data_IF_202239188190
#
_entry.id   IF_202239188190
#
_cell.length_a   1.000
_cell.length_b   1.000
_cell.length_c   1.000
_cell.angle_alpha   90.00
_cell.angle_beta   90.00
_cell.angle_gamma   90.00
#
_symmetry.space_group_name_H-M   'P 1'
#
loop_
_entity.id
_entity.type
_entity.pdbx_description
1 polymer ?
#
# COMPACT_ATOMS: atom_id res chain seq x y z
N UNK A 1 25.17 -0.61 0.68
CA UNK A 1 25.42 -0.70 1.78
C UNK A 1 25.40 -2.80 1.68
N UNK A 2 25.68 -3.54 2.72
CA UNK A 2 25.94 -4.59 3.34
C UNK A 2 24.91 -5.16 3.76
N UNK A 3 24.30 -4.39 4.74
CA UNK A 3 23.04 -4.72 4.89
C UNK A 3 21.78 -5.45 4.32
N UNK A 4 20.81 -6.37 4.80
CA UNK A 4 20.02 -6.75 4.32
C UNK A 4 19.20 -5.85 3.70
N UNK A 5 18.88 -5.96 2.27
CA UNK A 5 17.57 -4.67 2.03
C UNK A 5 15.96 -4.90 2.28
N UNK A 6 15.62 -4.15 2.63
CA UNK A 6 14.36 -3.96 3.39
C UNK A 6 13.41 -2.94 2.09
N UNK A 7 12.58 -3.21 1.19
CA UNK A 7 11.77 -2.46 0.73
C UNK A 7 10.09 -1.98 1.63
N UNK A 8 9.74 -0.96 1.70
CA UNK A 8 8.31 -0.48 2.52
C UNK A 8 7.92 -0.02 1.69
N UNK A 9 6.44 -0.72 1.12
CA UNK A 9 5.33 -0.19 0.18
C UNK A 9 4.08 0.34 0.83
N UNK A 10 3.67 1.44 0.55
CA UNK A 10 2.58 2.30 1.29
C UNK A 10 1.22 1.74 0.25
N UNK A 11 0.27 1.83 1.32
CA UNK A 11 -1.36 1.80 0.42
C UNK A 11 -1.58 2.79 -0.84
N UNK A 12 -2.58 2.69 -1.03
CA UNK A 12 -3.08 3.91 -1.59
C UNK A 12 -3.80 4.86 -1.17
N UNK A 13 -3.16 6.08 -1.29
CA UNK A 13 -3.52 7.25 -0.64
C UNK A 13 -2.44 8.06 0.57
N UNK A 14 -1.48 6.74 0.87
CA UNK A 14 -0.29 7.41 1.59
C UNK A 14 1.26 7.10 0.97
N UNK A 15 1.84 7.76 1.49
CA UNK A 15 2.90 8.23 1.10
C UNK A 15 4.48 7.18 2.11
N UNK A 16 5.61 7.17 1.84
CA UNK A 16 6.67 6.86 2.79
C UNK A 16 6.37 7.08 3.58
N UNK A 17 5.87 8.02 4.02
CA UNK A 17 6.07 9.02 5.92
C UNK A 17 5.20 7.59 6.15
N UNK A 18 4.20 7.11 6.22
CA UNK A 18 3.65 5.82 6.23
C UNK A 18 4.27 4.92 7.28
N UNK A 19 5.77 4.51 6.81
CA UNK A 19 6.42 3.15 7.19
C UNK A 19 7.37 4.19 8.11
N UNK A 20 7.81 5.43 8.44
CA UNK A 20 9.16 6.30 9.04
C UNK A 20 9.67 5.31 10.35
N UNK A 21 8.51 5.10 11.37
CA UNK A 21 8.50 4.74 12.58
C UNK A 21 9.19 3.41 11.88
N UNK A 22 8.63 2.32 11.71
CA UNK A 22 8.76 0.95 10.91
C UNK A 22 10.33 1.21 10.53
N UNK A 23 10.94 1.61 9.19
CA UNK A 23 11.55 1.87 8.79
C UNK A 23 13.03 2.41 9.59
N UNK A 24 12.53 3.31 10.73
CA UNK A 24 13.98 3.70 11.36
C UNK A 24 13.73 2.10 12.76
N UNK A 25 13.08 1.23 12.97
CA UNK A 25 13.41 0.50 13.58
C UNK A 25 13.87 -0.92 13.21
N UNK A 26 13.69 -0.90 11.80
CA UNK A 26 14.58 -1.72 11.06
C UNK A 26 16.41 -1.72 10.57
N UNK A 27 16.40 -0.37 10.81
CA UNK A 27 17.36 0.14 10.25
C UNK A 27 18.56 -0.30 11.22
N UNK A 28 17.49 0.65 12.86
CA UNK A 28 18.51 0.07 13.88
C UNK A 28 18.39 -1.61 14.15
N UNK A 29 17.76 -2.72 13.69
CA UNK A 29 18.33 -3.73 13.85
C UNK A 29 19.19 -4.57 12.59
N UNK A 30 19.70 -3.44 12.00
CA UNK A 30 20.91 -4.01 11.39
C UNK A 30 20.16 -4.14 9.90
N UNK A 31 18.91 -3.49 9.16
CA UNK A 31 18.84 -3.85 7.62
C UNK A 31 18.86 -2.18 7.25
N UNK A 32 18.93 -2.33 5.64
CA UNK A 32 18.72 -1.31 4.78
C UNK A 32 17.77 -1.29 4.74
N UNK A 33 16.60 -0.43 5.03
CA UNK A 33 15.21 -0.10 5.08
C UNK A 33 15.56 1.08 4.08
N UNK A 34 14.46 0.87 3.30
CA UNK A 34 13.99 1.67 1.74
C UNK A 34 12.23 1.94 1.92
N UNK A 35 11.68 2.94 2.20
CA UNK A 35 10.50 3.43 2.36
C UNK A 35 10.42 4.35 0.91
N UNK A 36 9.25 3.76 -0.31
CA UNK A 36 8.84 4.18 -1.63
C UNK A 36 7.40 5.36 -1.38
N UNK A 37 7.83 6.66 -1.72
CA UNK A 37 6.69 6.89 -2.35
C UNK A 37 6.09 6.19 -3.92
N UNK A 38 5.25 5.79 -3.74
CA UNK A 38 4.68 4.78 -5.02
C UNK A 38 4.54 5.56 -6.31
N UNK A 39 4.55 5.64 -7.74
CA UNK A 39 4.14 6.63 -8.74
C UNK A 39 2.80 6.95 -8.57
N UNK A 40 2.45 8.11 -8.66
CA UNK A 40 0.98 9.08 -8.79
C UNK A 40 1.34 9.29 -7.06
N UNK A 41 2.16 8.94 -6.00
CA UNK A 41 1.81 9.32 -4.65
C UNK A 41 3.40 10.36 -4.46
N UNK A 42 2.75 11.00 -3.07
CA UNK A 42 4.24 11.63 -2.61
C UNK A 42 4.58 12.41 -3.25
N UNK A 43 5.73 12.18 -3.58
CA UNK A 43 6.80 13.20 -4.74
C UNK A 43 7.34 12.25 -5.81
N UNK A 44 6.49 11.63 -5.87
CA UNK A 44 6.74 10.74 -6.97
C UNK A 44 6.13 11.42 -8.10
N UNK A 45 6.32 10.94 -9.41
CA UNK A 45 6.12 11.88 -10.74
C UNK A 45 4.43 10.80 -10.78
N UNK A 46 3.77 11.89 -11.43
CA UNK A 46 2.22 11.31 -11.88
C UNK A 46 2.47 10.70 -13.08
N UNK A 47 1.34 9.71 -13.68
CA UNK A 47 1.56 9.21 -14.64
C UNK A 47 1.17 9.86 -15.91
N UNK A 48 1.26 10.47 -17.08
CA UNK A 48 1.03 11.52 -17.84
C UNK A 48 -0.28 10.34 -18.52
N UNK A 49 -0.13 9.37 -18.53
CA UNK A 49 -1.05 8.52 -19.31
C UNK A 49 -2.29 8.08 -18.03
N UNK A 50 -1.95 8.52 -16.96
CA UNK A 50 -3.11 7.87 -15.52
C UNK A 50 -2.63 6.09 -15.84
N UNK A 51 -1.19 5.68 -16.43
CA UNK A 51 -0.70 4.10 -16.10
C UNK A 51 -0.74 3.68 -14.46
N UNK A 52 -1.78 3.13 -13.83
CA UNK A 52 -1.24 3.01 -12.65
C UNK A 52 -2.11 1.35 -12.30
N UNK A 53 -1.77 0.56 -13.93
CA UNK A 53 -1.50 -0.98 -13.43
C UNK A 53 -0.57 -1.53 -12.07
N UNK A 54 -1.06 -2.64 -11.53
CA UNK A 54 0.19 -3.33 -10.73
C UNK A 54 0.93 -3.56 -11.12
N UNK A 55 1.11 -4.26 -12.79
CA UNK A 55 2.13 -4.65 -13.56
C UNK A 55 3.42 -3.01 -13.55
N UNK A 56 2.84 -1.95 -13.83
CA UNK A 56 3.55 -0.68 -13.99
C UNK A 56 4.17 -0.33 -12.60
N UNK A 57 3.35 -0.72 -11.58
CA UNK A 57 4.24 -0.43 -10.00
C UNK A 57 5.16 -1.41 -10.05
N UNK A 58 4.90 -2.67 -10.45
CA UNK A 58 6.13 -3.93 -10.18
C UNK A 58 6.96 -3.60 -11.12
N UNK A 59 6.96 -3.11 -12.38
CA UNK A 59 8.44 -2.56 -13.19
C UNK A 59 8.96 -1.71 -12.46
N UNK A 60 7.79 -0.87 -11.78
CA UNK A 60 8.92 0.40 -10.83
C UNK A 60 9.98 -0.12 -9.78
N UNK A 61 9.23 -1.28 -9.16
CA UNK A 61 9.72 -1.69 -8.30
C UNK A 61 10.87 -2.97 -8.28
N UNK A 62 10.92 -3.57 -9.45
CA UNK A 62 11.61 -4.12 -10.12
C UNK A 62 13.50 -3.43 -10.69
N UNK A 63 12.94 -2.26 -10.81
CA UNK A 63 14.06 -1.52 -11.73
C UNK A 63 14.75 -0.92 -10.11
N UNK A 64 14.15 -0.72 -9.40
CA UNK A 64 14.55 -0.20 -7.96
C UNK A 64 15.41 -1.39 -7.49
N UNK A 65 15.22 -2.45 -7.45
CA UNK A 65 15.53 -3.72 -6.70
C UNK A 65 17.32 -3.86 -7.30
N UNK A 66 17.02 -4.27 -8.84
CA UNK A 66 18.18 -3.78 -10.03
C UNK A 66 18.89 -2.98 -9.97
N UNK A 67 18.59 -1.35 -9.76
CA UNK A 67 19.63 -0.68 -9.35
C UNK A 67 20.22 -0.96 -8.37
N UNK A 68 19.91 -1.31 -7.56
CA UNK A 68 20.41 -1.65 -5.97
C UNK A 68 21.07 -2.78 -6.01
N UNK A 69 20.96 -3.89 -6.84
CA UNK A 69 21.49 -4.97 -6.89
C UNK A 69 21.69 -5.87 -5.99
N UNK A 70 20.44 -6.07 -5.35
CA UNK A 70 20.63 -7.14 -4.00
C UNK A 70 18.60 -7.35 -4.01
N UNK A 71 18.22 -8.93 -4.02
CA UNK A 71 16.94 -9.16 -3.38
C UNK A 71 16.86 -8.91 -2.18
N UNK A 72 15.72 -8.27 -2.34
CA UNK A 72 15.00 -7.42 -0.85
C UNK A 72 13.72 -8.08 -0.26
N UNK A 73 13.75 -7.72 0.97
CA UNK A 73 12.39 -8.22 2.22
C UNK A 73 11.32 -7.47 1.25
N UNK A 74 10.04 -7.68 1.01
CA UNK A 74 9.35 -6.56 0.57
C UNK A 74 8.13 -6.80 1.64
N UNK A 75 7.91 -5.32 1.78
CA UNK A 75 6.39 -5.64 2.82
C UNK A 75 5.88 -4.86 2.23
N UNK A 76 4.55 -4.81 2.24
CA UNK A 76 3.27 -4.00 1.59
C UNK A 76 2.61 -3.98 2.24
N UNK A 77 1.79 -2.62 2.54
CA UNK A 77 0.45 -2.67 3.22
C UNK A 77 -0.48 -2.24 1.60
N UNK A 78 -1.81 -3.11 1.91
CA UNK A 78 -3.07 -2.99 0.46
C UNK A 78 -1.87 -2.78 -0.76
N UNK A 79 -2.32 -1.43 -1.18
CA UNK A 79 -1.52 -0.97 -2.90
C UNK A 79 -0.12 -2.39 -3.13
N UNK A 80 0.24 -1.38 -1.77
CA UNK A 80 1.93 -2.13 -1.86
C UNK A 80 2.50 -3.61 -1.64
N UNK A 81 0.80 -4.57 -1.19
CA UNK A 81 1.23 -5.62 -0.48
C UNK A 81 0.46 -6.49 -1.94
N UNK A 82 -0.15 -5.48 -3.00
CA UNK A 82 -0.73 -6.53 -4.33
C UNK A 82 0.91 -6.18 -5.37
N UNK A 83 1.18 -5.33 -4.64
CA UNK A 83 2.91 -4.92 -5.87
C UNK A 83 3.46 -5.84 -5.64
N UNK A 84 3.89 -6.20 -4.26
CA UNK A 84 4.82 -7.29 -3.36
C UNK A 84 4.73 -8.44 -4.07
N UNK A 85 3.13 -9.27 -3.95
CA UNK A 85 2.89 -10.11 -4.23
C UNK A 85 2.74 -10.71 -5.83
N UNK A 86 2.90 -9.50 -6.95
CA UNK A 86 2.43 -9.42 -7.99
C UNK A 86 4.43 -9.74 -8.30
N UNK A 87 5.43 -9.46 -7.60
CA UNK A 87 6.79 -9.34 -7.99
C UNK A 87 7.18 -10.78 -7.44
N UNK A 88 6.77 -11.10 -6.13
CA UNK A 88 7.45 -12.38 -5.44
C UNK A 88 6.52 -13.56 -6.38
N UNK A 89 5.18 -13.51 -6.76
CA UNK A 89 5.06 -14.81 -7.30
C UNK A 89 5.12 -15.25 -8.67
N UNK A 90 5.45 -13.70 -9.77
CA UNK A 90 6.11 -13.68 -11.07
C UNK A 90 7.14 -14.82 -11.16
N UNK A 91 7.64 -15.76 -12.03
CA UNK A 91 8.71 -16.23 -11.56
C UNK A 91 9.91 -15.81 -12.56
N UNK A 92 9.62 -15.01 -13.19
CA UNK A 92 10.61 -13.54 -13.71
C UNK A 92 10.83 -12.64 -12.77
N UNK A 93 10.74 -12.58 -11.59
CA UNK A 93 11.08 -11.82 -10.79
C UNK A 93 11.14 -12.38 -9.59
N UNK A 94 10.87 -13.57 -9.10
CA UNK A 94 10.90 -14.25 -8.06
C UNK A 94 11.85 -13.96 -7.14
N UNK A 95 13.89 -14.19 -8.11
CA UNK A 95 14.90 -14.46 -7.39
C UNK A 95 15.03 -12.72 -6.70
N UNK A 96 14.18 -11.74 -7.00
CA UNK A 96 14.13 -10.39 -6.44
C UNK A 96 13.96 -10.53 -5.14
N UNK A 97 12.64 -11.62 -4.55
CA UNK A 97 12.51 -11.03 -2.97
C UNK A 97 12.52 -12.29 -2.39
N UNK A 98 13.08 -12.03 -1.46
CA UNK A 98 13.92 -12.90 -0.33
C UNK A 98 12.74 -13.31 0.25
N UNK A 99 11.68 -12.50 0.89
CA UNK A 99 10.20 -12.77 1.64
C UNK A 99 9.82 -11.93 1.79
N UNK A 100 7.94 -12.71 1.96
CA UNK A 100 7.05 -11.23 1.34
C UNK A 100 6.42 -10.83 3.11
N UNK A 101 5.95 -9.75 2.68
CA UNK A 101 5.06 -9.12 4.11
C UNK A 101 3.84 -8.51 3.66
N UNK A 102 2.17 -9.28 3.70
CA UNK A 102 1.51 -8.73 3.17
C UNK A 102 1.12 -7.87 4.20
N UNK A 103 0.67 -6.65 4.55
CA UNK A 103 0.30 -5.63 5.33
C UNK A 103 -1.66 -5.45 5.42
N UNK A 104 -2.08 -6.28 5.77
CA UNK A 104 -3.65 -5.78 5.67
C UNK A 104 -4.40 -5.95 4.66
N UNK A 105 -3.81 -6.74 3.53
CA UNK A 105 -4.72 -7.20 2.20
C UNK A 105 -4.21 -8.63 1.68
N UNK A 106 -5.15 -9.51 1.19
CA UNK A 106 -5.39 -10.97 1.27
C UNK A 106 -4.95 -11.07 -0.54
N UNK A 107 -5.30 -11.92 -1.08
CA UNK A 107 -4.69 -12.19 -2.49
C UNK A 107 -5.60 -11.02 -3.27
N UNK A 108 -6.44 -10.43 -3.11
CA UNK A 108 -6.81 -9.36 -3.93
C UNK A 108 -7.83 -8.66 -2.85
N UNK A 109 -8.04 -7.31 -3.04
CA UNK A 109 -8.92 -6.43 -1.84
C UNK A 109 -10.07 -6.89 -1.55
N UNK A 110 -10.68 -7.09 -0.73
CA UNK A 110 -12.50 -6.85 -0.53
C UNK A 110 -13.02 -5.63 -1.18
N UNK A 111 -14.30 -5.98 -2.22
CA UNK A 111 -15.00 -5.08 -2.71
C UNK A 111 -15.53 -3.94 -1.91
N UNK A 112 -16.16 -3.74 -0.97
CA UNK A 112 -16.45 -2.95 -0.19
C UNK A 112 -15.78 -2.28 0.67
N UNK A 113 -14.90 -2.84 1.47
CA UNK A 113 -13.97 -2.56 1.94
C UNK A 113 -12.56 -1.17 0.63
N UNK A 114 -12.66 -2.01 -0.26
CA UNK A 114 -12.27 -0.92 -1.28
C UNK A 114 -12.72 0.23 -2.23
N UNK A 115 -14.12 0.06 -2.23
CA UNK A 115 -15.02 1.17 -2.35
C UNK A 115 -15.27 2.02 -1.44
N UNK A 116 -15.27 1.90 -0.17
CA UNK A 116 -14.81 3.08 0.74
C UNK A 116 -13.34 3.96 1.14
N UNK A 117 -12.36 3.03 0.53
CA UNK A 117 -11.05 3.65 0.17
C UNK A 117 -11.45 4.51 -0.91
N UNK A 118 -12.13 4.50 -1.69
CA UNK A 118 -12.09 5.24 -3.19
C UNK A 118 -12.59 6.53 -3.00
N UNK A 119 -14.22 6.19 -2.28
CA UNK A 119 -15.22 6.99 -1.83
C UNK A 119 -14.28 8.37 -1.16
N UNK A 120 -13.65 7.74 0.23
CA UNK A 120 -12.29 8.63 0.85
C UNK A 120 -11.70 9.67 -0.25
N UNK A 121 -11.14 8.74 -1.10
CA UNK A 121 -10.24 9.17 -1.96
C UNK A 121 -10.19 10.41 -2.55
N UNK A 122 -11.71 10.23 -3.50
CA UNK A 122 -12.41 10.88 -4.21
C UNK A 122 -12.74 12.69 -3.10
N UNK A 123 -13.14 12.20 -2.08
CA UNK A 123 -13.48 13.56 -1.73
C UNK A 123 -12.62 14.57 -1.64
N UNK A 124 -11.59 14.22 -1.83
CA UNK A 124 -10.87 15.72 -2.19
C UNK A 124 -10.19 16.14 -3.64
N UNK A 125 -10.84 15.84 -3.93
CA UNK A 125 -10.80 16.29 -6.10
C UNK A 125 -11.30 17.78 -5.93
N UNK A 126 -12.45 18.44 -5.00
CA UNK A 126 -12.16 19.89 -4.92
C UNK A 126 -11.36 21.01 -4.27
N UNK A 127 -10.65 20.28 -3.53
CA UNK A 127 -9.37 20.63 -2.87
C UNK A 127 -10.38 20.94 -1.62
N UNK A 128 -9.16 21.28 -0.40
CA UNK A 128 -9.91 21.42 0.61
C UNK A 128 -9.84 23.49 0.83
N UNK A 129 -10.23 24.05 1.74
CA UNK A 129 -9.99 25.48 2.29
C UNK A 129 -9.23 25.59 3.32
N UNK A 130 -9.13 24.42 4.14
CA UNK A 130 -8.02 24.71 4.80
C UNK A 130 -7.79 23.26 5.61
N UNK A 131 -6.71 22.83 6.13
CA UNK A 131 -5.81 21.73 6.95
C UNK A 131 -7.12 21.05 7.87
N UNK A 132 -7.99 22.03 8.34
CA UNK A 132 -9.13 21.59 9.54
C UNK A 132 -10.09 20.91 8.56
N UNK A 133 -10.42 21.29 7.21
CA UNK A 133 -11.61 21.00 6.54
C UNK A 133 -10.96 19.29 6.01
N UNK A 134 -9.43 19.14 5.75
CA UNK A 134 -8.97 18.06 5.42
C UNK A 134 -8.72 16.73 6.71
N UNK A 135 -8.76 17.63 7.67
CA UNK A 135 -8.73 16.81 8.90
C UNK A 135 -10.49 16.50 9.24
N UNK A 136 -11.08 16.70 9.14
CA UNK A 136 -12.31 16.40 9.36
C UNK A 136 -13.07 15.16 8.24
N UNK A 137 -12.77 15.24 6.94
CA UNK A 137 -12.76 14.56 6.01
C UNK A 137 -12.18 12.72 6.42
N UNK A 138 -10.78 13.24 6.94
CA UNK A 138 -9.85 12.10 7.32
C UNK A 138 -10.84 11.77 8.71
N UNK A 139 -11.00 12.33 9.75
CA UNK A 139 -11.74 12.17 10.89
C UNK A 139 -12.91 11.03 10.79
N UNK A 140 -13.12 11.31 9.74
CA UNK A 140 -14.83 10.92 9.10
C UNK A 140 -15.09 9.04 8.44
N UNK A 141 -13.58 9.59 7.56
CA UNK A 141 -13.07 8.60 7.39
C UNK A 141 -12.78 6.89 8.25
N UNK A 142 -12.18 7.63 9.60
CA UNK A 142 -11.68 7.11 10.19
C UNK A 142 -11.69 7.07 11.54
N UNK A 143 -13.36 6.95 12.12
CA UNK A 143 -14.05 7.58 13.48
C UNK A 143 -13.67 6.67 14.80
N UNK A 144 -12.89 5.31 14.57
CA UNK A 144 -12.45 4.95 15.57
C UNK A 144 -10.73 5.23 15.99
N UNK A 145 -10.25 6.27 15.29
CA UNK A 145 -9.24 7.21 15.48
C UNK A 145 -9.46 8.57 16.61
N UNK A 146 -8.94 8.65 17.52
CA UNK A 146 -8.62 10.31 17.98
C UNK A 146 -8.06 10.80 17.25
N UNK A 147 -8.58 12.20 16.97
CA UNK A 147 -8.27 13.54 15.98
C UNK A 147 -7.19 14.03 16.91
N UNK A 148 -6.01 13.73 15.87
CA UNK A 148 -4.66 14.52 16.48
C UNK A 148 -4.63 16.22 17.19
N UNK A 149 -4.24 16.16 17.82
CA UNK A 149 -4.05 17.23 18.32
C UNK A 149 -3.39 18.86 17.23
N UNK A 150 -2.24 17.82 17.36
CA UNK A 150 -1.55 18.75 15.94
C UNK A 150 -2.10 18.07 14.51
N UNK A 151 -2.28 19.07 13.78
CA UNK A 151 -2.77 18.65 12.62
C UNK A 151 -1.72 19.05 11.54
N UNK A 152 -0.55 19.67 11.79
CA UNK A 152 0.50 19.72 10.85
C UNK A 152 1.24 18.89 9.98
N UNK A 153 1.49 18.08 10.70
CA UNK A 153 1.52 16.38 9.67
C UNK A 153 0.75 16.76 8.47
N UNK A 154 -0.50 16.94 8.47
CA UNK A 154 -1.12 16.45 6.84
C UNK A 154 -0.48 17.30 6.10
N UNK A 155 0.41 18.04 6.14
CA UNK A 155 0.90 18.81 5.05
C UNK A 155 1.92 17.94 4.24
N UNK A 156 2.30 16.65 4.72
CA UNK A 156 3.18 15.54 4.31
C UNK A 156 1.93 14.97 2.90
N UNK A 157 0.95 15.21 3.53
CA UNK A 157 -0.44 14.37 2.55
C UNK A 157 -1.12 15.03 1.55
N UNK A 158 -0.63 16.50 1.55
CA UNK A 158 -1.83 17.87 0.86
C UNK A 158 -0.24 18.46 0.14
N UNK A 159 -1.09 19.19 -1.07
CA UNK A 159 -0.50 20.27 -1.99
C UNK A 159 -1.27 21.06 -1.85
N UNK A 160 -0.59 22.41 -1.30
CA UNK A 160 -1.06 23.88 -1.60
C UNK A 160 -0.92 24.00 -3.07
N UNK A 161 -2.09 24.56 -3.77
CA UNK A 161 -1.75 24.97 -4.97
C UNK A 161 -2.59 26.66 -4.92
N UNK A 162 -1.97 26.79 -6.48
CA UNK A 162 -2.25 28.51 -6.90
C UNK A 162 -3.97 29.27 -6.30
N UNK A 163 -4.78 28.16 -6.47
CA UNK A 163 -5.76 28.69 -6.32
C UNK A 163 -6.17 28.69 -4.31
N UNK A 164 -4.75 28.58 -3.56
CA UNK A 164 -5.52 28.83 -1.96
C UNK A 164 -5.86 27.25 -1.22
N UNK A 165 -6.11 26.37 -2.02
CA UNK A 165 -6.67 25.23 -1.55
C UNK A 165 -5.53 24.05 -1.63
N UNK A 166 -6.17 23.63 -0.14
CA UNK A 166 -4.84 21.77 -0.44
C UNK A 166 -5.65 20.64 -0.76
N UNK A 167 -4.85 20.15 -1.55
CA UNK A 167 -5.29 19.01 -2.98
C UNK A 167 -4.47 17.66 -2.40
N UNK A 168 -4.90 16.93 -1.77
CA UNK A 168 -4.34 15.39 -1.75
C UNK A 168 -3.17 15.44 -2.47
N UNK A 169 -2.14 14.29 -2.13
CA UNK A 169 -0.76 14.34 -3.01
C UNK A 169 -0.86 13.51 -4.41
N UNK A 170 -1.86 12.44 -4.31
CA UNK A 170 -1.89 11.37 -5.24
C UNK A 170 -3.14 11.88 -6.53
N UNK A 171 -2.43 11.81 -7.58
CA UNK A 171 -2.83 11.82 -8.98
C UNK A 171 -4.47 11.38 -8.96
N UNK A 172 -5.55 12.38 -9.25
CA UNK A 172 -6.90 12.11 -9.26
C UNK A 172 -6.56 10.67 -10.64
N UNK A 173 -5.98 10.79 -11.39
CA UNK A 173 -6.01 9.33 -12.75
C UNK A 173 -5.94 8.40 -11.71
N UNK A 174 -4.98 7.52 -10.89
CA UNK A 174 -4.87 6.48 -10.00
C UNK A 174 -6.38 6.15 -9.60
N UNK A 175 -7.18 7.14 -8.94
CA UNK A 175 -8.80 6.71 -8.82
C UNK A 175 -9.58 6.11 -9.91
N UNK A 176 -9.63 7.19 -10.96
CA UNK A 176 -10.08 6.95 -12.26
C UNK A 176 -9.51 5.52 -13.05
N UNK A 177 -8.71 4.95 -13.07
CA UNK A 177 -8.07 3.55 -13.21
C UNK A 177 -8.35 2.49 -12.34
N UNK A 178 -8.94 3.08 -10.97
CA UNK A 178 -9.89 1.83 -10.47
C UNK A 178 -11.18 1.49 -10.05
N UNK A 179 -11.79 3.14 -10.40
CA UNK A 179 -13.08 2.70 -11.28
C UNK A 179 -13.99 2.71 -12.22
N UNK A 180 -13.08 2.41 -13.47
CA UNK A 180 -13.14 2.51 -14.87
C UNK A 180 -13.03 0.38 -14.91
N UNK A 181 -13.88 0.61 -16.32
CA UNK A 181 -14.08 -0.88 -16.99
C UNK A 181 -12.54 -1.80 -16.61
N UNK A 182 -12.95 -2.25 -15.37
CA UNK A 182 -11.79 -3.30 -14.98
C UNK A 182 -12.19 -4.72 -15.26
N UNK A 183 -11.78 -5.98 -15.93
CA UNK A 183 -12.32 -6.51 -15.65
C UNK A 183 -11.84 -8.09 -14.79
N UNK A 184 -12.46 -7.46 -13.78
CA UNK A 184 -12.33 -7.90 -12.52
C UNK A 184 -11.64 -9.67 -12.43
N UNK A 185 -12.46 -10.01 -13.45
CA UNK A 185 -12.25 -11.41 -13.11
C UNK A 185 -10.93 -11.75 -13.79
N UNK A 186 -10.19 -11.07 -14.36
CA UNK A 186 -9.06 -11.71 -15.52
C UNK A 186 -8.06 -11.12 -13.76
N UNK A 187 -8.57 -9.56 -13.72
CA UNK A 187 -7.62 -9.31 -12.52
C UNK A 187 -7.46 -10.16 -11.66
N UNK A 188 -8.28 -11.04 -10.81
CA UNK A 188 -8.46 -11.69 -9.53
C UNK A 188 -7.76 -13.12 -9.44
N UNK A 189 -7.83 -13.45 -11.27
CA UNK A 189 -7.38 -14.71 -11.55
C UNK A 189 -5.72 -14.68 -11.90
N UNK A 190 -4.83 -13.46 -12.52
CA UNK A 190 -3.99 -13.00 -12.20
C UNK A 190 -3.03 -12.99 -10.86
N UNK A 191 -3.91 -11.95 -9.82
CA UNK A 191 -3.20 -12.14 -8.45
C UNK A 191 -3.31 -13.72 -7.66
N UNK A 192 -4.62 -14.60 -8.21
CA UNK A 192 -4.65 -15.84 -7.54
C UNK A 192 -3.30 -17.18 -7.76
N UNK A 193 -2.98 -16.58 -9.66
CA UNK A 193 -1.96 -17.02 -10.61
C UNK A 193 -0.34 -16.64 -9.53
N UNK A 194 -0.24 -15.43 -9.33
CA UNK A 194 0.95 -14.92 -8.41
C UNK A 194 1.22 -15.29 -6.64
N UNK A 195 -0.33 -15.74 -6.18
CA UNK A 195 0.03 -16.38 -5.12
C UNK A 195 0.09 -17.80 -4.83
N UNK A 196 -0.56 -18.24 -6.19
CA UNK A 196 0.38 -19.95 -6.30
C UNK A 196 1.40 -20.11 -6.42
N UNK A 197 2.14 -19.05 -6.91
CA UNK A 197 3.59 -19.21 -7.38
C UNK A 197 4.55 -18.71 -6.18
N UNK A 198 3.87 -18.23 -5.23
CA UNK A 198 4.88 -17.51 -4.50
C UNK A 198 5.90 -18.96 -3.28
N UNK A 199 7.18 -18.92 -3.57
CA UNK A 199 7.78 -19.73 -2.75
C UNK A 199 8.81 -19.32 -1.69
N UNK A 200 8.44 -17.55 -1.54
CA UNK A 200 9.49 -17.23 -0.23
C UNK A 200 8.82 -17.36 0.94
N UNK A 201 9.32 -17.05 2.10
CA UNK A 201 8.56 -17.34 3.22
C UNK A 201 7.57 -16.00 3.56
N UNK A 202 6.52 -15.88 3.40
CA UNK A 202 5.54 -15.31 3.23
C UNK A 202 5.03 -14.73 5.18
N UNK A 203 4.49 -13.68 5.43
CA UNK A 203 3.61 -13.43 6.58
C UNK A 203 2.55 -12.53 6.22
N UNK A 204 1.18 -12.69 6.65
CA UNK A 204 0.03 -12.21 6.40
C UNK A 204 0.12 -11.32 7.68
N UNK A 205 -0.31 -9.81 7.84
CA UNK A 205 -0.33 -9.22 8.72
C UNK A 205 -2.27 -8.88 8.78
N UNK A 206 -2.95 -8.86 9.56
CA UNK A 206 -4.50 -8.19 9.60
C UNK A 206 -4.82 -7.80 10.67
N UNK A 207 -5.06 -6.22 10.73
CA UNK A 207 -6.09 -5.36 12.06
C UNK A 207 -7.11 -6.36 12.47
N UNK A 208 -7.32 -6.39 13.64
CA UNK A 208 -8.89 -6.99 13.82
C UNK A 208 -9.96 -6.43 13.64
N UNK A 209 -9.52 -5.00 13.72
CA UNK A 209 -10.63 -4.22 13.51
C UNK A 209 -11.21 -3.92 11.40
N UNK A 210 -9.69 -4.62 10.51
CA UNK A 210 -10.42 -4.42 9.24
C UNK A 210 -11.04 -5.00 8.56
N UNK A 211 -11.78 -4.02 7.56
CA UNK A 211 -13.22 -4.15 6.78
C UNK A 211 -12.66 -4.50 5.42
N UNK A 212 -11.60 -4.41 5.05
CA UNK A 212 -10.29 -4.67 3.75
C UNK A 212 -10.39 -6.23 3.21
N UNK A 213 -9.78 -7.35 4.92
CA UNK A 213 -9.29 -8.33 4.99
C UNK A 213 -10.00 -8.85 6.24
N UNK A 214 -11.45 -9.72 5.22
CA UNK A 214 -12.44 -10.38 6.22
C UNK A 214 -11.11 -12.11 6.66
N UNK A 215 -12.19 -12.27 7.72
CA UNK A 215 -11.78 -14.16 8.11
C UNK A 215 -11.43 -14.82 6.92
N UNK A 216 -12.78 -15.38 6.06
CA UNK A 216 -12.22 -15.28 4.97
C UNK A 216 -11.45 -15.50 3.81
N UNK A 217 -10.81 -14.50 3.42
CA UNK A 217 -9.68 -14.15 2.60
C UNK A 217 -8.57 -13.91 3.54
N UNK A 218 -8.51 -14.51 4.99
CA UNK A 218 -7.05 -15.07 5.41
C UNK A 218 -7.02 -16.16 5.10
N UNK A 219 -8.21 -16.98 5.28
CA UNK A 219 -8.47 -18.17 5.31
C UNK A 219 -7.80 -18.54 3.93
N UNK A 220 -8.57 -18.45 2.98
CA UNK A 220 -7.95 -18.47 1.35
C UNK A 220 -6.47 -18.17 1.19
N UNK A 221 -6.29 -17.23 1.54
CA UNK A 221 -4.70 -16.68 1.54
C UNK A 221 -4.07 -18.07 2.05
N UNK A 222 -3.92 -18.34 3.38
CA UNK A 222 -3.09 -19.17 4.13
C UNK A 222 -3.58 -20.96 3.28
N UNK A 223 -4.78 -20.70 2.94
CA UNK A 223 -5.13 -22.39 1.64
C UNK A 223 -4.53 -22.36 0.63
N UNK A 224 -4.18 -20.98 -0.16
CA UNK A 224 -3.51 -20.78 -1.58
C UNK A 224 -1.87 -20.69 -0.57
N UNK A 225 -1.61 -20.21 -0.09
CA UNK A 225 0.07 -19.92 0.16
C UNK A 225 0.57 -20.95 1.43
N UNK A 226 0.25 -22.31 1.23
CA UNK A 226 0.47 -22.72 2.04
C UNK A 226 1.36 -23.36 3.39
N UNK A 227 2.70 -22.21 3.23
CA UNK A 227 4.22 -21.97 4.08
C UNK A 227 3.56 -20.55 4.21
N UNK A 228 2.56 -19.78 4.65
CA UNK A 228 2.61 -18.54 5.35
C UNK A 228 1.62 -18.66 6.57
N UNK A 229 2.92 -17.48 6.98
CA UNK A 229 1.99 -17.37 8.67
C UNK A 229 1.36 -16.10 8.40
N UNK A 230 0.42 -16.49 9.76
CA UNK A 230 -0.56 -14.99 9.84
C UNK A 230 -0.56 -14.44 11.21
N UNK A 231 -0.68 -13.45 11.41
CA UNK A 231 -0.86 -12.39 12.85
C UNK A 231 -1.86 -11.11 12.78
N UNK A 232 -2.31 -11.36 13.51
CA UNK A 232 -3.41 -10.66 13.73
C UNK A 232 -3.05 -9.47 14.73
N UNK A 233 -3.42 -7.68 14.77
CA UNK A 233 -3.12 -7.01 15.28
C UNK A 233 -4.22 -6.77 16.13
N UNK A 234 -4.36 -6.54 17.22
CA UNK A 234 -5.90 -6.09 18.09
C UNK A 234 -5.95 -4.46 18.20
N UNK A 235 -6.82 -3.81 17.99
CA UNK A 235 -7.53 -2.38 17.88
C UNK A 235 -7.02 -1.86 16.75
N UNK A 236 -6.20 -2.32 15.88
CA UNK A 236 -6.06 -1.75 14.42
C UNK A 236 -7.02 -2.04 13.31
N UNK A 237 -6.81 -1.31 12.49
CA UNK A 237 -7.91 -1.27 11.39
C UNK A 237 -6.87 -1.43 10.05
N UNK A 238 -7.53 -1.06 9.01
CA UNK A 238 -6.59 -0.80 7.64
C UNK A 238 -5.24 -0.12 7.55
N UNK A 239 -5.23 0.65 8.33
CA UNK A 239 -4.21 1.67 8.27
C UNK A 239 -2.92 1.20 8.96
N UNK A 240 -2.97 -0.01 9.43
CA UNK A 240 -2.02 -0.76 10.07
C UNK A 240 -0.27 0.23 10.28
N UNK A 241 -0.22 0.82 9.42
CA UNK A 241 1.19 0.94 8.52
C UNK A 241 1.22 2.46 9.30
N UNK A 242 0.12 2.92 9.40
CA UNK A 242 0.13 4.59 9.78
C UNK A 242 -0.06 4.87 11.43
N UNK A 243 -0.52 3.64 12.04
CA UNK A 243 -1.32 3.62 13.53
C UNK A 243 0.19 4.03 14.48
#
# INVERSE_FOLDING_TARGET
PENPLVILLHGGGQTRHAWSATAKKLSQSGFYALALDLRGHGDSDWSEEGDYAIESYRNDLVSIIEEIGKPAFLIGASLGGMISLSTAGDETYEQLCRALVMVDIGIYPNEDGSNEILNFMSSGFKGFNSLEEASEAISSYLPHREKPKDISGLKKNLRLKEDGKYYWHWDPKFIESRTGNIDRTAYRQRQRNYAESVKVPTLLIRGALSNVVTQEEVDDFLSTISHAEFVEIDKAAHMIAGD
#
